data_IF_931999440872
#
_entry.id   IF_931999440872
#
_cell.length_a   1.000
_cell.length_b   1.000
_cell.length_c   1.000
_cell.angle_alpha   90.00
_cell.angle_beta   90.00
_cell.angle_gamma   90.00
#
_symmetry.space_group_name_H-M   'P 1'
#
loop_
_entity.id
_entity.type
_entity.pdbx_description
1 polymer ?
#
# COMPACT_ATOMS: atom_id res chain seq x y z
N UNK A 1 44.48 -84.73 50.98
CA UNK A 1 46.23 -84.08 51.84
C UNK A 1 46.13 -83.07 51.54
N UNK A 2 45.16 -82.22 52.57
CA UNK A 2 45.81 -81.35 53.54
C UNK A 2 45.84 -79.92 52.84
N UNK A 3 45.40 -79.00 54.59
CA UNK A 3 45.88 -78.34 54.94
C UNK A 3 45.34 -76.82 54.14
N UNK A 4 44.53 -75.50 54.33
CA UNK A 4 44.31 -75.03 55.93
C UNK A 4 44.88 -74.04 55.85
N UNK A 5 43.76 -73.05 56.55
CA UNK A 5 44.26 -71.78 57.60
C UNK A 5 44.03 -70.44 56.73
N UNK A 6 42.73 -69.95 58.13
CA UNK A 6 43.38 -68.55 58.20
C UNK A 6 43.24 -67.65 57.74
N UNK A 7 42.16 -66.56 57.88
CA UNK A 7 41.97 -65.19 58.60
C UNK A 7 41.70 -64.04 57.97
N UNK A 8 40.73 -63.40 58.99
CA UNK A 8 40.65 -61.84 58.93
C UNK A 8 39.73 -61.34 58.37
N UNK A 9 38.55 -60.79 59.51
CA UNK A 9 37.24 -60.34 59.08
C UNK A 9 37.88 -58.74 59.21
N UNK A 10 37.60 -58.07 58.15
CA UNK A 10 37.37 -56.16 58.10
C UNK A 10 35.75 -56.24 57.79
N UNK A 11 35.38 -55.37 58.82
CA UNK A 11 34.23 -55.02 58.72
C UNK A 11 34.23 -53.20 57.82
N UNK A 12 34.02 -53.06 56.47
CA UNK A 12 33.86 -52.00 56.02
C UNK A 12 32.68 -51.56 56.20
N UNK A 13 31.88 -50.55 56.80
CA UNK A 13 30.85 -49.52 56.74
C UNK A 13 30.85 -49.11 55.17
N UNK A 14 29.62 -49.34 54.93
CA UNK A 14 29.01 -48.97 53.73
C UNK A 14 27.84 -47.46 54.17
N UNK A 15 28.26 -46.70 53.76
CA UNK A 15 27.49 -45.41 53.98
C UNK A 15 26.41 -45.12 52.72
N UNK A 16 25.36 -45.54 53.02
CA UNK A 16 24.55 -44.82 51.98
C UNK A 16 24.04 -43.06 51.51
N UNK A 17 24.62 -42.88 50.72
CA UNK A 17 24.34 -41.52 50.43
C UNK A 17 23.16 -41.81 49.80
N UNK A 18 21.99 -41.11 50.50
CA UNK A 18 20.17 -41.04 49.80
C UNK A 18 20.47 -39.98 48.83
N UNK A 19 20.86 -39.89 47.67
CA UNK A 19 20.68 -38.48 46.87
C UNK A 19 18.83 -38.31 46.77
N UNK A 20 18.40 -37.15 47.13
CA UNK A 20 17.03 -36.92 46.64
C UNK A 20 17.40 -36.01 45.89
N UNK A 21 17.14 -36.53 44.49
CA UNK A 21 17.01 -35.78 43.28
C UNK A 21 15.64 -34.99 43.41
N UNK A 22 15.61 -33.42 43.64
CA UNK A 22 14.60 -32.71 43.16
C UNK A 22 13.88 -32.47 41.82
N UNK A 23 13.47 -33.70 41.25
CA UNK A 23 12.63 -33.36 40.02
C UNK A 23 11.94 -32.12 40.15
N UNK A 24 12.58 -30.88 39.50
CA UNK A 24 12.32 -29.98 39.25
C UNK A 24 10.54 -30.17 38.00
N UNK A 25 9.46 -30.39 38.20
CA UNK A 25 8.18 -30.64 37.48
C UNK A 25 8.03 -29.33 36.73
N UNK A 26 8.81 -28.93 35.29
CA UNK A 26 8.71 -27.73 34.78
C UNK A 26 7.07 -27.95 34.34
N UNK A 27 6.35 -26.90 35.17
CA UNK A 27 4.59 -27.17 34.53
C UNK A 27 4.59 -26.49 33.45
N UNK A 28 3.85 -26.79 32.36
CA UNK A 28 3.76 -26.58 31.10
C UNK A 28 2.99 -24.99 31.67
N UNK A 29 3.44 -23.59 31.72
CA UNK A 29 3.32 -22.54 31.03
C UNK A 29 2.03 -23.30 30.34
N UNK A 30 0.84 -22.94 31.19
CA UNK A 30 -0.58 -22.35 30.70
C UNK A 30 -0.58 -21.51 29.54
N UNK A 31 -0.39 -22.28 28.35
CA UNK A 31 -0.96 -21.04 27.29
C UNK A 31 -2.22 -20.23 27.81
N UNK A 32 -2.27 -19.01 27.93
CA UNK A 32 -3.34 -18.54 28.03
C UNK A 32 -4.43 -18.53 26.66
N UNK A 33 -5.67 -18.96 26.79
CA UNK A 33 -6.16 -18.96 26.12
C UNK A 33 -6.71 -17.93 25.58
N UNK A 34 -5.72 -17.06 24.52
CA UNK A 34 -5.72 -15.76 24.37
C UNK A 34 -6.94 -15.64 23.23
N UNK A 35 -7.93 -15.05 23.33
CA UNK A 35 -9.02 -15.16 21.83
C UNK A 35 -8.18 -13.70 21.33
N UNK A 36 -8.35 -13.89 19.83
CA UNK A 36 -7.56 -13.18 18.71
C UNK A 36 -8.34 -12.15 18.95
N UNK A 37 -7.28 -11.12 18.46
CA UNK A 37 -7.64 -9.36 18.19
C UNK A 37 -8.21 -9.86 16.61
N UNK A 38 -9.40 -9.50 16.35
CA UNK A 38 -10.30 -8.99 15.02
C UNK A 38 -9.68 -8.30 13.90
N UNK A 39 -8.59 -8.07 12.94
CA UNK A 39 -9.18 -6.83 12.10
C UNK A 39 -9.63 -7.19 11.34
N UNK A 40 -10.52 -6.02 10.49
CA UNK A 40 -11.51 -6.28 9.24
C UNK A 40 -10.51 -5.94 8.30
N UNK A 41 -10.61 -6.52 6.75
CA UNK A 41 -10.34 -6.20 5.33
C UNK A 41 -11.25 -6.32 4.51
N UNK A 42 -11.68 -5.05 3.93
CA UNK A 42 -12.84 -4.83 2.89
C UNK A 42 -11.84 -4.37 1.71
N UNK A 43 -12.05 -5.30 0.76
CA UNK A 43 -11.74 -5.07 -0.60
C UNK A 43 -11.76 -5.69 -1.87
N UNK A 44 -11.79 -5.34 -3.10
CA UNK A 44 -12.44 -5.71 -4.28
C UNK A 44 -11.38 -7.23 -4.79
N UNK A 45 -11.31 -8.35 -4.03
CA UNK A 45 -10.98 -9.78 -3.98
C UNK A 45 -10.31 -10.06 -5.64
N UNK A 46 -11.43 -9.28 -6.93
CA UNK A 46 -11.03 -9.87 -8.17
C UNK A 46 -9.99 -8.56 -9.08
N UNK A 47 -9.49 -7.74 -8.60
CA UNK A 47 -9.23 -6.77 -8.72
C UNK A 47 -7.56 -6.58 -8.37
N UNK A 48 -6.84 -5.96 -8.91
CA UNK A 48 -5.08 -6.35 -8.51
C UNK A 48 -4.99 -5.73 -7.35
N UNK A 49 -5.25 -4.53 -7.09
CA UNK A 49 -5.00 -3.37 -6.26
C UNK A 49 -5.53 -4.20 -4.76
N UNK A 50 -6.99 -4.86 -5.34
CA UNK A 50 -7.60 -5.63 -3.89
C UNK A 50 -6.91 -6.51 -3.58
N UNK A 51 -6.79 -7.67 -4.47
CA UNK A 51 -5.78 -8.89 -3.69
C UNK A 51 -4.59 -8.27 -3.44
N UNK A 52 -3.46 -7.23 -4.04
CA UNK A 52 -2.92 -6.97 -2.80
C UNK A 52 -2.66 -6.14 -1.80
N UNK A 53 -3.69 -5.61 -1.29
CA UNK A 53 -4.07 -5.40 -0.38
C UNK A 53 -4.20 -6.46 0.66
N UNK A 54 -4.90 -7.35 0.24
CA UNK A 54 -5.58 -8.47 0.89
C UNK A 54 -4.09 -9.43 1.69
N UNK A 55 -3.40 -9.84 0.51
CA UNK A 55 -1.75 -10.51 0.49
C UNK A 55 -0.96 -9.60 1.50
N UNK A 56 -1.04 -8.28 1.71
CA UNK A 56 -0.27 -7.48 2.53
C UNK A 56 -0.72 -7.55 3.76
N UNK A 57 -1.95 -7.55 4.25
CA UNK A 57 -2.49 -7.82 5.31
C UNK A 57 -2.37 -9.16 5.89
N UNK A 58 -2.55 -10.09 4.82
CA UNK A 58 -1.43 -11.52 5.60
C UNK A 58 -0.43 -11.92 5.83
N UNK A 59 0.31 -11.28 5.43
CA UNK A 59 2.16 -11.11 5.36
C UNK A 59 2.09 -10.86 6.35
N UNK A 60 1.75 -9.24 6.36
CA UNK A 60 1.78 -8.82 7.86
C UNK A 60 1.64 -9.27 9.41
N UNK A 61 0.21 -9.92 9.35
CA UNK A 61 -0.35 -10.91 10.42
C UNK A 61 0.55 -12.10 10.64
N UNK A 62 1.23 -12.62 9.32
CA UNK A 62 1.37 -13.71 9.66
C UNK A 62 3.24 -13.34 10.11
N UNK A 63 3.37 -12.14 10.12
CA UNK A 63 4.57 -12.03 10.56
C UNK A 63 4.50 -11.36 12.12
N UNK A 64 3.58 -11.14 12.36
CA UNK A 64 3.44 -10.51 13.85
C UNK A 64 2.83 -11.71 14.74
N UNK A 65 2.25 -12.36 14.41
CA UNK A 65 1.46 -13.53 14.94
C UNK A 65 3.16 -14.44 15.20
N UNK A 66 4.08 -14.83 14.08
CA UNK A 66 5.51 -15.46 14.61
C UNK A 66 6.14 -15.09 15.38
N UNK A 67 6.14 -13.10 16.07
CA UNK A 67 6.77 -12.62 16.92
C UNK A 67 5.92 -13.10 18.40
N UNK A 68 5.01 -13.14 18.37
CA UNK A 68 4.30 -13.41 19.37
C UNK A 68 3.17 -12.75 19.61
N UNK A 69 2.52 -12.17 18.65
CA UNK A 69 1.19 -11.20 18.76
C UNK A 69 1.25 -10.15 19.25
N UNK A 70 0.19 -9.39 19.41
CA UNK A 70 -0.04 -8.07 20.09
C UNK A 70 -0.45 -8.68 21.32
N UNK A 71 -0.17 -7.69 22.28
CA UNK A 71 0.07 -8.02 23.90
C UNK A 71 -0.45 -9.63 24.43
N UNK A 72 0.48 -10.66 23.30
CA UNK A 72 0.13 -12.01 23.88
C UNK A 72 -0.83 -12.65 22.79
N UNK A 73 -1.95 -11.99 22.25
CA UNK A 73 -3.11 -12.58 21.40
C UNK A 73 -2.43 -12.36 19.73
N UNK A 74 -3.23 -13.57 19.23
CA UNK A 74 -2.53 -13.63 17.81
C UNK A 74 -3.77 -12.42 17.61
N UNK A 75 -3.25 -11.83 15.80
CA UNK A 75 -4.02 -11.02 15.15
C UNK A 75 -4.92 -12.03 14.38
N UNK A 76 -6.25 -12.00 13.93
CA UNK A 76 -6.54 -12.36 13.14
C UNK A 76 -8.08 -12.04 12.04
N UNK A 77 -7.65 -12.42 10.53
CA UNK A 77 -7.79 -11.23 9.28
C UNK A 77 -9.44 -11.30 9.12
N UNK A 78 -10.41 -10.89 9.57
CA UNK A 78 -11.69 -11.25 8.72
C UNK A 78 -11.66 -10.29 7.54
N UNK A 79 -11.92 -11.01 5.83
CA UNK A 79 -11.56 -10.41 4.62
C UNK A 79 -12.88 -10.95 4.19
N UNK A 80 -13.33 -9.38 3.84
CA UNK A 80 -14.84 -9.01 3.13
C UNK A 80 -14.29 -8.67 1.49
N UNK A 81 -14.62 -9.46 0.90
CA UNK A 81 -15.17 -8.63 -0.74
C UNK A 81 -16.33 -7.78 -0.97
N UNK A 82 -15.37 -6.49 -1.03
CA UNK A 82 -16.49 -5.70 -1.21
C UNK A 82 -17.00 -5.05 -2.46
N UNK A 83 -16.56 -6.92 -3.70
CA UNK A 83 -16.74 -6.74 -5.29
C UNK A 83 -16.62 -5.25 -5.72
N UNK A 84 -16.17 -4.60 -5.39
CA UNK A 84 -15.74 -2.69 -5.53
C UNK A 84 -17.32 -2.07 -5.56
N UNK A 85 -18.15 -2.53 -4.72
CA UNK A 85 -19.56 -1.98 -4.67
C UNK A 85 -20.00 -1.58 -3.17
N UNK A 86 -20.02 -0.29 -3.40
CA UNK A 86 -20.76 0.57 -1.80
C UNK A 86 -21.51 0.29 -0.75
N UNK A 87 -22.39 -0.33 -1.62
CA UNK A 87 -23.75 -1.27 -0.96
C UNK A 87 -22.99 -2.65 0.24
N UNK A 88 -22.47 -3.63 -1.32
CA UNK A 88 -21.45 -4.47 -0.38
C UNK A 88 -20.57 -4.13 0.71
N UNK A 89 -19.85 -3.49 0.43
CA UNK A 89 -18.94 -2.63 1.47
C UNK A 89 -19.20 -2.31 2.29
N UNK A 90 -20.59 -1.92 2.97
CA UNK A 90 -21.67 -1.01 4.12
C UNK A 90 -22.06 -2.08 4.65
N UNK A 91 -22.10 -3.14 3.97
CA UNK A 91 -23.24 -4.45 4.68
C UNK A 91 -22.15 -5.32 5.38
N UNK A 92 -20.40 -5.60 4.68
CA UNK A 92 -19.40 -5.88 5.47
C UNK A 92 -19.12 -5.12 6.39
N UNK A 93 -18.93 -3.57 6.38
CA UNK A 93 -18.22 -2.85 7.28
C UNK A 93 -19.02 -3.51 8.41
N UNK A 94 -20.55 -3.53 8.80
CA UNK A 94 -21.22 -2.95 9.79
C UNK A 94 -20.99 -5.12 10.16
N UNK A 95 -20.77 -5.76 9.24
CA UNK A 95 -20.72 -7.26 9.81
C UNK A 95 -19.75 -7.65 10.19
N UNK A 96 -18.72 -6.99 10.25
CA UNK A 96 -17.08 -6.94 10.79
C UNK A 96 -17.20 -6.16 11.89
N UNK A 97 -17.91 -5.20 12.48
CA UNK A 97 -18.15 -4.33 13.48
C UNK A 97 -18.61 -4.91 14.19
N UNK A 98 -19.95 -5.37 14.03
CA UNK A 98 -21.07 -5.62 15.12
C UNK A 98 -21.55 -7.02 15.30
N UNK A 99 -20.51 -7.85 14.33
CA UNK A 99 -20.76 -9.53 14.59
C UNK A 99 -20.01 -9.94 14.95
N UNK A 100 -18.59 -9.70 14.16
CA UNK A 100 -17.08 -9.86 14.15
C UNK A 100 -16.45 -9.79 14.96
N UNK A 101 -16.43 -8.60 15.76
CA UNK A 101 -16.19 -7.76 16.09
C UNK A 101 -15.00 -7.37 16.02
N UNK A 102 -14.35 -6.92 15.03
CA UNK A 102 -13.28 -6.34 14.28
C UNK A 102 -12.71 -5.08 15.38
N UNK A 103 -11.48 -4.99 16.03
CA UNK A 103 -11.46 -3.76 16.68
C UNK A 103 -10.53 -2.51 15.43
N UNK A 104 -10.48 -2.54 14.58
CA UNK A 104 -10.43 -1.88 13.53
C UNK A 104 -10.04 -2.16 11.71
N UNK A 105 -10.69 -1.91 10.90
CA UNK A 105 -11.17 -1.95 9.60
C UNK A 105 -10.10 -1.64 8.51
N UNK A 106 -9.27 -2.14 7.61
CA UNK A 106 -8.35 -1.58 6.74
C UNK A 106 -9.03 -1.72 5.67
N UNK A 107 -8.44 -0.92 4.17
CA UNK A 107 -9.16 -1.23 2.71
C UNK A 107 -9.88 0.37 2.39
N UNK A 108 -10.15 0.88 1.36
CA UNK A 108 -10.49 0.01 0.47
C UNK A 108 -9.48 0.56 -0.76
N UNK A 109 -9.26 0.47 -1.89
CA UNK A 109 -8.47 1.38 -2.85
C UNK A 109 -9.95 2.10 -3.73
N UNK A 110 -10.51 1.95 -3.81
CA UNK A 110 -11.97 3.03 -4.54
C UNK A 110 -12.59 3.69 -3.59
N UNK A 111 -12.49 4.90 -4.32
CA UNK A 111 -12.44 6.07 -3.59
C UNK A 111 -13.97 6.09 -3.51
N UNK A 112 -15.20 5.79 -4.05
CA UNK A 112 -16.46 6.27 -3.82
C UNK A 112 -16.73 4.63 -3.15
N UNK A 113 -16.60 3.98 -2.71
CA UNK A 113 -16.32 2.72 -1.36
C UNK A 113 -16.13 3.33 -0.27
N UNK A 114 -14.58 3.99 0.03
CA UNK A 114 -14.11 4.83 0.90
C UNK A 114 -14.90 5.88 1.37
N UNK A 115 -15.50 6.19 0.82
CA UNK A 115 -16.40 7.62 0.72
C UNK A 115 -18.00 6.60 1.95
N UNK A 116 -18.01 5.66 1.38
CA UNK A 116 -19.24 5.10 2.01
C UNK A 116 -19.62 4.69 2.71
N UNK A 117 -18.05 4.14 3.21
CA UNK A 117 -17.68 3.50 4.61
C UNK A 117 -17.54 4.51 5.71
N UNK A 118 -16.98 5.72 5.35
CA UNK A 118 -16.72 6.64 6.14
C UNK A 118 -17.82 7.27 7.48
N UNK A 119 -19.01 7.18 6.74
CA UNK A 119 -20.01 7.46 7.68
C UNK A 119 -20.57 6.43 9.06
N UNK A 120 -20.10 5.10 8.38
CA UNK A 120 -20.29 3.90 9.15
C UNK A 120 -19.43 3.80 10.43
N UNK A 121 -17.98 4.22 10.00
CA UNK A 121 -17.10 4.01 10.72
C UNK A 121 -17.34 5.52 11.83
N UNK A 122 -17.49 6.41 11.54
CA UNK A 122 -18.08 7.40 12.88
C UNK A 122 -19.32 6.99 13.56
N UNK A 123 -20.39 6.79 12.82
CA UNK A 123 -21.28 5.81 13.89
C UNK A 123 -21.27 4.47 14.43
N UNK A 124 -20.28 4.02 14.19
CA UNK A 124 -20.09 2.89 15.00
C UNK A 124 -18.93 2.49 15.96
N UNK A 125 -18.11 4.28 15.60
CA UNK A 125 -17.01 4.29 16.50
C UNK A 125 -16.01 3.65 16.05
N UNK A 126 -15.80 3.15 14.79
CA UNK A 126 -14.84 1.63 13.92
C UNK A 126 -13.70 2.65 13.86
N UNK A 127 -12.31 2.40 14.33
CA UNK A 127 -10.95 2.83 13.98
C UNK A 127 -11.26 1.72 11.99
N UNK A 128 -10.93 2.83 11.31
CA UNK A 128 -10.93 2.76 9.41
C UNK A 128 -9.67 3.59 9.06
N UNK A 129 -8.82 2.66 8.51
CA UNK A 129 -7.79 2.81 7.86
C UNK A 129 -7.58 2.95 6.14
N UNK A 130 -7.92 3.86 5.80
CA UNK A 130 -8.04 4.23 4.21
C UNK A 130 -7.06 3.74 3.63
N UNK A 131 -6.56 1.85 2.90
CA UNK A 131 -5.07 1.92 2.47
C UNK A 131 -4.75 1.72 1.25
N UNK A 132 -5.85 2.67 0.44
CA UNK A 132 -5.60 2.57 -1.38
C UNK A 132 -6.42 3.97 -2.17
N UNK A 133 -7.53 4.61 -1.51
CA UNK A 133 -8.15 5.29 -1.82
C UNK A 133 -7.68 6.74 -1.62
N UNK A 134 -7.62 7.58 -2.99
CA UNK A 134 -6.82 8.71 -3.25
C UNK A 134 -7.64 9.93 -2.88
N UNK A 135 -8.81 9.93 -3.08
CA UNK A 135 -10.06 11.16 -3.06
C UNK A 135 -9.96 11.66 -2.06
N UNK A 136 -9.67 13.48 -2.37
CA UNK A 136 -9.37 14.75 -0.98
C UNK A 136 -10.54 14.86 0.08
N UNK A 137 -11.59 14.40 -0.85
CA UNK A 137 -12.84 14.15 0.08
C UNK A 137 -12.83 13.35 1.50
N UNK A 138 -11.94 12.38 1.31
CA UNK A 138 -11.60 11.48 2.04
C UNK A 138 -11.00 12.47 4.03
N UNK A 139 -10.04 12.89 3.72
CA UNK A 139 -9.83 13.65 4.58
C UNK A 139 -10.06 15.13 4.92
N UNK A 140 -10.92 15.65 3.78
CA UNK A 140 -11.99 16.88 3.75
C UNK A 140 -13.01 16.25 4.62
N UNK A 141 -13.98 15.04 4.68
CA UNK A 141 -14.74 14.63 5.88
C UNK A 141 -14.07 14.48 7.56
N UNK A 142 -13.00 13.93 7.28
CA UNK A 142 -12.51 13.97 8.74
C UNK A 142 -12.34 15.87 9.23
N UNK A 143 -11.53 16.58 8.62
CA UNK A 143 -11.49 17.99 9.20
C UNK A 143 -13.00 18.67 9.25
N UNK A 144 -13.72 18.45 8.69
CA UNK A 144 -14.99 19.07 8.65
C UNK A 144 -15.60 18.83 10.31
N UNK A 145 -15.95 17.59 10.61
CA UNK A 145 -16.61 17.38 12.24
C UNK A 145 -15.16 16.54 12.62
N UNK A 146 -13.99 16.82 12.97
CA UNK A 146 -12.90 16.03 13.73
C UNK A 146 -13.65 15.07 14.74
N UNK A 147 -14.28 16.02 15.78
CA UNK A 147 -14.90 15.58 16.96
C UNK A 147 -15.35 14.11 16.91
N UNK A 148 -16.20 13.90 15.90
CA UNK A 148 -17.35 12.95 15.32
C UNK A 148 -16.89 11.88 14.70
N UNK A 149 -15.86 12.24 13.76
CA UNK A 149 -15.35 11.70 12.32
C UNK A 149 -13.87 11.82 12.73
N UNK A 150 -13.12 11.36 13.77
CA UNK A 150 -11.58 11.21 14.17
C UNK A 150 -11.17 9.48 14.11
N UNK A 151 -12.50 8.70 13.93
CA UNK A 151 -12.00 7.54 13.91
C UNK A 151 -12.11 6.85 12.18
N UNK A 152 -11.73 7.63 11.20
CA UNK A 152 -11.20 7.54 10.02
C UNK A 152 -9.67 8.10 9.87
N UNK A 153 -8.95 7.03 9.23
CA UNK A 153 -7.21 7.77 9.14
C UNK A 153 -6.91 7.24 7.15
N UNK A 154 -6.46 8.25 6.88
CA UNK A 154 -6.41 8.17 5.38
C UNK A 154 -4.79 7.48 4.97
N UNK A 155 -4.65 6.29 5.53
CA UNK A 155 -3.23 5.23 5.37
C UNK A 155 -2.56 5.23 3.82
N UNK A 156 -2.98 6.29 2.68
CA UNK A 156 -2.71 6.67 1.43
C UNK A 156 -2.33 7.88 0.94
N UNK A 157 -2.30 8.48 -0.25
CA UNK A 157 -1.73 9.50 -0.78
C UNK A 157 -3.05 9.92 -1.28
N UNK A 158 -3.57 11.07 -0.70
CA UNK A 158 -4.55 12.26 -1.30
C UNK A 158 -3.96 12.45 -2.78
N UNK A 159 -5.07 12.49 -3.65
CA UNK A 159 -4.83 12.82 -4.77
C UNK A 159 -4.07 14.02 -5.16
N UNK A 160 -3.86 15.29 -4.23
CA UNK A 160 -3.13 16.65 -4.13
C UNK A 160 -1.55 16.02 -4.29
N UNK A 161 -1.43 15.03 -3.04
CA UNK A 161 0.28 14.82 -3.29
C UNK A 161 0.59 13.42 -4.03
N UNK A 162 -0.11 12.58 -4.96
CA UNK A 162 -0.30 12.16 -5.66
C UNK A 162 0.29 13.28 -6.52
N UNK A 163 -0.88 14.07 -7.24
CA UNK A 163 -0.74 15.26 -8.07
C UNK A 163 1.11 16.13 -8.20
N UNK A 164 1.54 16.69 -6.71
CA UNK A 164 2.54 17.34 -6.40
C UNK A 164 3.76 16.20 -6.66
N UNK A 165 3.68 14.28 -6.34
CA UNK A 165 4.97 13.51 -6.82
C UNK A 165 4.88 13.52 -8.32
N UNK A 166 3.61 13.31 -8.70
CA UNK A 166 3.66 13.33 -10.64
C UNK A 166 4.42 14.29 -10.93
N UNK A 167 3.84 15.75 -10.43
CA UNK A 167 4.51 16.77 -11.34
C UNK A 167 6.13 17.04 -10.77
N UNK A 168 6.33 16.24 -9.76
CA UNK A 168 8.05 16.46 -8.99
C UNK A 168 8.86 15.64 -9.99
N UNK A 169 7.94 14.11 -10.22
CA UNK A 169 8.55 13.21 -11.33
C UNK A 169 8.84 13.88 -12.52
N UNK A 170 7.51 14.49 -12.79
CA UNK A 170 7.96 14.75 -14.02
C UNK A 170 8.74 16.51 -14.56
N UNK A 171 8.60 17.24 -13.83
CA UNK A 171 10.10 18.06 -13.50
C UNK A 171 11.50 17.24 -14.05
N UNK A 172 12.39 16.22 -12.99
CA UNK A 172 13.29 16.05 -12.86
C UNK A 172 13.47 14.96 -14.65
N UNK A 173 12.10 14.23 -15.07
CA UNK A 173 12.25 12.75 -15.45
C UNK A 173 11.84 13.67 -17.36
N UNK A 174 10.87 14.00 -17.05
CA UNK A 174 10.07 14.50 -18.63
C UNK A 174 10.72 15.60 -18.80
N UNK A 175 10.68 16.66 -18.38
CA UNK A 175 11.45 18.00 -18.75
C UNK A 175 12.92 18.11 -18.81
N UNK A 176 13.30 17.73 -17.50
CA UNK A 176 15.57 18.13 -17.46
C UNK A 176 15.74 16.96 -18.13
N UNK A 177 15.65 16.18 -18.42
CA UNK A 177 16.06 14.41 -18.85
C UNK A 177 15.71 14.25 -20.36
N UNK A 178 14.47 14.32 -20.49
CA UNK A 178 13.59 14.01 -21.94
C UNK A 178 13.52 15.15 -22.44
N UNK A 179 13.66 16.53 -22.06
CA UNK A 179 13.21 17.77 -22.84
C UNK A 179 12.02 18.13 -23.30
N UNK A 180 10.98 17.00 -22.70
CA UNK A 180 9.46 17.31 -23.23
C UNK A 180 8.88 18.82 -22.85
N UNK A 181 7.85 19.36 -23.25
CA UNK A 181 7.06 20.45 -23.03
C UNK A 181 6.04 20.44 -23.47
N UNK A 182 5.17 19.62 -23.47
CA UNK A 182 3.72 20.01 -23.83
C UNK A 182 3.17 18.03 -23.51
N UNK A 183 2.33 18.29 -22.66
CA UNK A 183 1.43 17.40 -22.02
C UNK A 183 -0.14 17.51 -22.18
N UNK A 184 -0.80 16.40 -22.42
CA UNK A 184 -2.56 16.26 -22.19
C UNK A 184 -2.72 15.30 -20.81
N UNK A 185 -3.60 16.08 -19.91
CA UNK A 185 -3.89 14.81 -19.03
C UNK A 185 -5.30 13.98 -19.52
N UNK A 186 -5.27 13.07 -18.81
CA UNK A 186 -5.50 11.88 -19.18
C UNK A 186 -6.42 10.99 -18.64
N UNK A 187 -7.68 11.23 -17.73
CA UNK A 187 -7.94 10.54 -16.97
C UNK A 187 -9.49 10.33 -16.92
N UNK A 188 -9.34 8.96 -16.14
CA UNK A 188 -10.90 8.09 -15.66
C UNK A 188 -11.85 9.63 -15.04
N UNK A 189 -13.31 9.38 -15.00
CA UNK A 189 -14.77 10.01 -14.84
C UNK A 189 -14.78 9.56 -12.96
N UNK A 190 -13.65 9.39 -12.36
CA UNK A 190 -13.97 9.23 -10.81
C UNK A 190 -14.16 9.92 -9.13
N UNK A 191 -14.05 9.47 -8.23
CA UNK A 191 -14.20 10.82 -7.61
C UNK A 191 -12.36 10.98 -6.99
N UNK A 192 -11.82 10.01 -7.32
CA UNK A 192 -10.37 10.56 -6.88
C UNK A 192 -9.61 11.65 -8.13
N UNK A 193 -10.30 11.25 -9.29
CA UNK A 193 -9.21 12.35 -10.66
C UNK A 193 -9.59 13.46 -10.77
N UNK A 194 -11.03 13.98 -10.31
CA UNK A 194 -11.37 15.56 -9.95
C UNK A 194 -10.23 16.18 -9.18
N UNK A 195 -10.10 16.04 -7.97
CA UNK A 195 -8.88 16.45 -7.11
C UNK A 195 -7.26 16.21 -7.75
N UNK A 196 -6.94 15.10 -8.94
CA UNK A 196 -6.09 14.56 -9.30
C UNK A 196 -5.52 15.74 -10.17
N UNK A 197 -6.42 16.35 -11.12
CA UNK A 197 -6.71 16.85 -12.74
C UNK A 197 -6.54 17.88 -12.26
N UNK A 198 -7.54 18.59 -11.39
CA UNK A 198 -6.94 19.69 -10.78
C UNK A 198 -5.67 20.34 -10.25
N UNK A 199 -4.98 18.97 -9.42
CA UNK A 199 -3.68 19.35 -8.90
C UNK A 199 -2.61 19.45 -10.10
N UNK A 200 -2.88 18.42 -11.23
CA UNK A 200 -2.01 18.42 -12.40
C UNK A 200 -2.07 19.59 -13.20
N UNK A 201 -3.05 20.02 -13.49
CA UNK A 201 -3.48 22.04 -14.18
C UNK A 201 -2.50 22.62 -13.48
N UNK A 202 -2.63 22.64 -11.77
CA UNK A 202 -2.05 23.81 -11.35
C UNK A 202 -0.80 23.45 -11.22
N UNK A 203 0.16 22.11 -11.13
CA UNK A 203 1.64 22.02 -10.93
C UNK A 203 2.74 21.75 -12.16
N UNK A 204 2.00 20.94 -12.90
CA UNK A 204 2.74 20.68 -14.14
C UNK A 204 3.10 22.14 -15.23
N UNK A 205 2.24 23.28 -15.04
CA UNK A 205 3.52 23.98 -15.84
C UNK A 205 4.35 24.80 -15.06
N UNK A 206 4.21 24.74 -13.46
CA UNK A 206 5.02 25.32 -12.62
C UNK A 206 6.60 24.03 -13.28
N UNK A 207 6.45 22.77 -13.35
CA UNK A 207 7.16 22.05 -13.78
C UNK A 207 7.66 21.69 -15.00
N UNK A 208 7.05 22.90 -15.81
CA UNK A 208 7.64 23.07 -17.28
C UNK A 208 7.06 21.94 -18.46
N UNK A 209 6.42 21.69 -17.96
CA UNK A 209 4.99 21.07 -19.02
C UNK A 209 3.81 21.87 -19.08
N UNK A 210 3.65 22.68 -20.62
CA UNK A 210 2.45 23.16 -21.00
C UNK A 210 0.99 21.88 -20.74
N UNK A 211 0.19 22.40 -20.76
CA UNK A 211 -0.80 21.28 -20.44
C UNK A 211 -1.96 22.07 -21.28
N UNK A 212 -1.74 20.93 -22.70
CA UNK A 212 -2.88 21.56 -24.01
C UNK A 212 -4.30 21.20 -23.61
N UNK A 213 -4.25 20.06 -22.95
CA UNK A 213 -5.96 19.84 -23.12
C UNK A 213 -6.44 18.49 -21.78
N UNK A 214 -7.27 18.46 -21.10
CA UNK A 214 -7.85 17.89 -20.02
C UNK A 214 -8.92 16.95 -20.93
N UNK A 215 -8.24 15.31 -20.70
CA UNK A 215 -9.42 14.64 -21.55
C UNK A 215 -10.09 13.57 -20.65
N UNK A 216 -11.03 13.19 -20.04
CA UNK A 216 -12.23 12.86 -19.63
C UNK A 216 -13.15 11.77 -20.22
N UNK A 217 -12.76 10.88 -19.82
CA UNK A 217 -13.42 9.41 -20.62
C UNK A 217 -14.49 8.96 -18.99
N UNK A 218 -14.82 8.02 -19.32
CA UNK A 218 -16.08 6.76 -18.46
C UNK A 218 -15.18 6.07 -17.90
N UNK A 219 -15.42 5.14 -16.79
CA UNK A 219 -14.57 3.95 -16.38
C UNK A 219 -14.57 2.82 -17.16
N UNK A 220 -16.14 2.70 -17.66
CA UNK A 220 -16.39 1.24 -18.39
C UNK A 220 -16.11 1.73 -19.59
N UNK A 221 -15.47 2.85 -20.33
CA UNK A 221 -14.65 3.05 -21.44
C UNK A 221 -14.07 1.38 -22.08
N UNK A 222 -14.45 0.99 -22.89
CA UNK A 222 -13.43 0.02 -23.54
C UNK A 222 -12.70 0.01 -25.05
N UNK A 223 -13.23 1.03 -25.51
CA UNK A 223 -12.53 1.27 -26.75
C UNK A 223 -11.97 2.85 -26.92
N UNK A 224 -10.45 3.05 -26.73
CA UNK A 224 -9.54 3.99 -26.71
C UNK A 224 -9.18 4.76 -27.40
N UNK A 225 -9.34 4.19 -28.68
CA UNK A 225 -8.67 4.40 -30.14
C UNK A 225 -9.88 6.11 -30.64
N UNK A 226 -10.87 6.64 -30.09
CA UNK A 226 -10.88 8.24 -30.30
C UNK A 226 -10.04 9.06 -29.42
N UNK A 227 -10.01 8.20 -28.29
CA UNK A 227 -9.41 9.55 -27.16
C UNK A 227 -7.81 8.96 -27.71
N UNK A 228 -7.50 8.40 -27.63
CA UNK A 228 -6.24 8.96 -28.62
C UNK A 228 -5.96 9.08 -29.21
N UNK A 229 -6.83 9.23 -30.34
CA UNK A 229 -6.73 9.66 -31.94
C UNK A 229 -7.27 11.83 -31.06
N UNK A 230 -8.01 11.73 -30.40
CA UNK A 230 -7.61 13.23 -29.97
C UNK A 230 -6.69 13.36 -29.16
N UNK A 231 -5.77 12.90 -28.43
CA UNK A 231 -4.67 13.14 -27.93
C UNK A 231 -3.78 13.77 -28.85
N UNK A 232 -3.65 12.53 -30.17
CA UNK A 232 -2.64 12.22 -31.37
C UNK A 232 -2.56 13.80 -31.78
N UNK A 233 -4.53 14.64 -32.13
CA UNK A 233 -4.11 15.73 -33.06
C UNK A 233 -3.98 16.87 -32.40
N UNK A 234 -3.44 16.28 -31.09
CA UNK A 234 -2.60 17.92 -30.69
C UNK A 234 -1.47 18.05 -30.13
N UNK A 235 -0.63 16.97 -31.26
CA UNK A 235 0.71 16.94 -30.78
C UNK A 235 1.28 16.56 -29.06
N UNK A 236 1.00 16.17 -28.24
CA UNK A 236 1.64 16.26 -26.85
C UNK A 236 2.71 15.57 -27.07
N UNK A 237 4.05 15.97 -26.41
CA UNK A 237 4.99 14.95 -26.09
C UNK A 237 4.62 14.09 -24.81
N UNK A 238 3.35 13.79 -23.95
CA UNK A 238 3.00 13.09 -22.95
C UNK A 238 1.70 12.99 -22.91
N UNK A 239 1.42 11.99 -22.08
CA UNK A 239 0.05 11.60 -21.58
C UNK A 239 0.14 11.76 -20.31
N UNK A 240 -0.21 12.79 -19.40
CA UNK A 240 -0.85 12.73 -17.67
C UNK A 240 -1.61 11.79 -17.61
N UNK A 241 -1.39 10.42 -16.95
CA UNK A 241 -2.46 9.73 -16.75
C UNK A 241 -3.21 9.79 -15.31
N UNK A 242 -4.58 9.38 -15.25
CA UNK A 242 -5.41 9.43 -14.28
C UNK A 242 -6.42 8.27 -14.00
N UNK A 243 -5.62 7.02 -14.28
CA UNK A 243 -6.32 5.62 -14.16
C UNK A 243 -6.07 5.01 -13.09
N UNK A 244 -7.20 3.70 -12.56
CA UNK A 244 -7.30 3.02 -11.32
C UNK A 244 -8.27 1.94 -12.14
N UNK A 245 -9.49 2.51 -12.19
CA UNK A 245 -10.84 1.62 -12.24
C UNK A 245 -10.77 0.83 -14.08
N UNK A 246 -10.36 1.52 -14.97
CA UNK A 246 -10.25 1.14 -16.35
C UNK A 246 -9.50 -0.06 -16.79
N UNK A 247 -9.22 -0.60 -15.97
CA UNK A 247 -7.94 -1.73 -16.34
C UNK A 247 -7.09 -2.14 -17.08
N UNK A 248 -6.71 -2.69 -17.86
CA UNK A 248 -5.89 -2.74 -18.90
C UNK A 248 -5.94 -1.86 -20.22
N UNK A 249 -7.27 -1.94 -20.86
CA UNK A 249 -7.49 -1.56 -22.05
C UNK A 249 -6.53 -0.53 -22.53
N UNK A 250 -6.48 0.52 -21.19
CA UNK A 250 -6.04 1.88 -22.09
C UNK A 250 -4.45 1.59 -22.46
N UNK A 251 -4.02 1.02 -21.37
CA UNK A 251 -2.80 0.56 -21.79
C UNK A 251 -1.97 -0.30 -23.11
N UNK A 252 -3.21 -1.16 -23.40
CA UNK A 252 -2.82 -2.85 -24.08
C UNK A 252 -3.03 -1.54 -25.66
N UNK A 253 -4.45 -0.77 -25.62
CA UNK A 253 -4.17 0.01 -26.99
C UNK A 253 -3.60 0.74 -27.56
N UNK A 254 -2.67 1.60 -26.38
CA UNK A 254 -1.94 2.78 -26.66
C UNK A 254 -0.49 1.80 -27.23
N UNK A 255 -0.09 0.50 -26.57
CA UNK A 255 1.21 -0.35 -26.89
C UNK A 255 0.54 -0.83 -28.61
N UNK A 256 -0.92 -1.32 -29.04
CA UNK A 256 -1.09 -2.09 -30.07
C UNK A 256 -1.43 -0.88 -31.07
N UNK A 257 -1.63 -0.01 -31.21
CA UNK A 257 -2.07 1.34 -31.53
C UNK A 257 -0.65 2.34 -31.62
N UNK A 258 0.16 1.84 -31.16
CA UNK A 258 1.78 2.76 -31.04
C UNK A 258 1.46 3.97 -31.14
N UNK A 259 0.51 4.50 -30.71
CA UNK A 259 0.79 6.01 -29.95
C UNK A 259 1.94 6.65 -29.92
N UNK A 260 2.51 7.96 -30.66
CA UNK A 260 3.70 8.09 -30.39
C UNK A 260 4.37 9.21 -29.38
N UNK A 261 3.18 8.75 -28.46
CA UNK A 261 3.07 9.70 -27.15
C UNK A 261 3.83 9.14 -25.76
N UNK A 262 4.73 9.67 -25.01
CA UNK A 262 5.30 9.45 -23.82
C UNK A 262 3.82 9.31 -22.75
N UNK A 263 4.13 7.60 -22.12
CA UNK A 263 2.85 7.34 -20.90
C UNK A 263 3.00 7.67 -19.72
N UNK A 264 2.83 8.51 -19.38
CA UNK A 264 3.14 8.80 -17.70
C UNK A 264 1.98 8.93 -16.56
N UNK A 265 2.31 9.35 -15.41
CA UNK A 265 1.50 10.10 -14.63
C UNK A 265 0.55 8.64 -13.52
N UNK A 266 -0.29 8.39 -13.29
CA UNK A 266 -1.22 7.18 -12.63
C UNK A 266 -1.54 6.20 -13.33
N UNK A 267 -1.41 5.20 -13.71
CA UNK A 267 -1.83 3.87 -13.79
C UNK A 267 -1.56 3.25 -11.87
N UNK A 268 -2.51 3.12 -11.64
CA UNK A 268 -2.44 2.61 -9.97
C UNK A 268 -2.50 0.72 -10.04
N UNK A 269 -2.80 0.30 -11.13
CA UNK A 269 -2.57 -1.23 -11.50
C UNK A 269 -1.46 -1.71 -12.24
N UNK A 270 -0.39 -0.85 -12.46
CA UNK A 270 0.73 -0.82 -13.50
C UNK A 270 1.72 -0.85 -12.32
N UNK A 271 1.51 -1.04 -11.32
CA UNK A 271 2.64 -1.29 -10.39
C UNK A 271 2.95 -2.76 -9.69
N UNK A 272 2.39 -3.48 -10.46
CA UNK A 272 2.57 -4.98 -10.38
C UNK A 272 2.81 -5.72 -11.29
N UNK A 273 3.71 -6.29 -11.28
CA UNK A 273 3.88 -7.77 -12.38
C UNK A 273 2.87 -8.58 -12.74
N UNK A 274 1.48 -8.54 -11.97
CA UNK A 274 0.49 -8.96 -12.47
C UNK A 274 -0.48 -8.15 -13.52
N UNK A 275 -0.18 -6.54 -13.53
CA UNK A 275 -0.83 -5.66 -14.95
C UNK A 275 -0.09 -6.21 -16.15
N UNK A 276 1.87 -6.63 -15.68
CA UNK A 276 2.64 -7.01 -16.90
C UNK A 276 2.16 -8.09 -17.27
N UNK A 277 2.08 -8.80 -16.49
CA UNK A 277 1.47 -10.22 -17.60
C UNK A 277 0.12 -10.07 -18.24
N UNK A 278 -1.19 -9.24 -17.49
CA UNK A 278 -2.58 -8.68 -17.92
C UNK A 278 -2.61 -8.12 -19.33
N UNK A 279 -1.58 -7.65 -19.16
CA UNK A 279 -1.23 -6.24 -20.90
C UNK A 279 -0.30 -7.48 -21.36
N UNK A 280 -0.12 -8.60 -21.54
CA UNK A 280 1.15 -9.28 -22.03
C UNK A 280 1.96 -7.97 -22.70
N UNK A 281 2.65 -7.77 -21.91
CA UNK A 281 3.97 -6.69 -21.89
C UNK A 281 3.63 -5.37 -22.74
N UNK A 282 2.45 -5.15 -22.70
CA UNK A 282 1.90 -4.05 -23.65
C UNK A 282 2.21 -2.51 -22.22
N UNK A 283 2.55 -2.73 -21.15
CA UNK A 283 3.09 -1.78 -20.19
C UNK A 283 4.46 -1.53 -20.38
N UNK A 284 5.13 -1.68 -21.29
CA UNK A 284 6.75 -1.64 -21.61
C UNK A 284 6.82 0.22 -22.05
N UNK A 285 7.49 0.15 -20.82
CA UNK A 285 7.68 2.13 -21.31
C UNK A 285 6.63 3.38 -20.45
N UNK A 286 5.86 2.55 -19.89
CA UNK A 286 4.85 2.90 -19.18
C UNK A 286 5.63 3.27 -17.70
N UNK A 287 5.12 4.95 -17.38
CA UNK A 287 5.66 5.40 -16.14
C UNK A 287 4.67 5.93 -15.62
N UNK A 288 4.90 5.04 -14.43
CA UNK A 288 3.53 5.27 -12.96
C UNK A 288 4.04 5.69 -11.62
N UNK A 289 3.56 7.16 -10.97
CA UNK A 289 4.03 7.01 -9.75
C UNK A 289 3.49 5.66 -9.13
N UNK A 290 4.37 5.12 -7.85
CA UNK A 290 3.90 4.41 -7.00
C UNK A 290 4.44 4.77 -5.58
N UNK A 291 3.46 4.05 -4.45
CA UNK A 291 4.32 4.47 -3.18
C UNK A 291 5.28 3.38 -2.75
N UNK A 292 5.76 2.79 -3.72
CA UNK A 292 7.36 2.09 -3.28
C UNK A 292 7.75 1.04 -4.33
N UNK A 293 9.09 0.52 -5.01
CA UNK A 293 9.05 -0.60 -5.64
C UNK A 293 9.98 -1.75 -4.77
N UNK A 294 9.93 -2.31 -5.28
CA UNK A 294 10.41 -3.83 -4.50
C UNK A 294 11.95 -3.98 -4.22
N UNK A 295 12.63 -3.39 -5.17
CA UNK A 295 13.93 -3.64 -5.48
C UNK A 295 14.36 -1.95 -5.01
N UNK A 296 14.07 -1.17 -4.20
CA UNK A 296 14.28 0.21 -3.74
C UNK A 296 14.34 0.35 -2.42
N UNK A 297 15.33 0.26 -1.65
CA UNK A 297 15.81 0.93 -0.47
C UNK A 297 15.11 2.10 -0.02
N UNK A 298 13.96 2.34 0.04
CA UNK A 298 13.32 3.72 0.33
C UNK A 298 14.03 3.35 1.84
N UNK A 299 13.26 2.47 2.69
CA UNK A 299 13.73 1.94 4.36
C UNK A 299 14.29 0.36 4.14
N UNK A 300 14.88 0.55 5.21
CA UNK A 300 15.13 -0.94 5.64
C UNK A 300 14.03 -2.26 5.71
N UNK A 301 12.85 -1.64 5.32
CA UNK A 301 11.83 -2.72 5.37
C UNK A 301 11.06 -2.91 3.90
N UNK A 302 11.90 -1.99 3.17
CA UNK A 302 10.95 -1.64 1.34
C UNK A 302 11.84 -3.02 0.74
N UNK A 303 12.65 -3.51 0.53
CA UNK A 303 13.10 -4.44 -0.13
C UNK A 303 13.03 -6.32 0.87
N UNK A 304 13.35 -6.06 1.69
CA UNK A 304 12.77 -7.58 3.07
C UNK A 304 11.51 -7.67 2.27
N UNK A 305 10.17 -6.57 2.41
CA UNK A 305 8.78 -7.11 2.49
C UNK A 305 8.66 -7.59 0.72
N UNK A 306 9.50 -6.51 0.01
CA UNK A 306 9.24 -6.99 -1.65
C UNK A 306 9.46 -7.93 -1.72
N UNK A 307 10.51 -9.24 -1.52
CA UNK A 307 11.22 -10.35 -1.74
C UNK A 307 10.29 -11.22 -0.77
N UNK A 308 9.95 -10.92 0.43
CA UNK A 308 8.79 -12.03 0.75
C UNK A 308 7.49 -12.31 0.28
N UNK A 309 7.33 -10.78 -0.16
CA UNK A 309 5.67 -10.98 -0.94
C UNK A 309 5.93 -11.32 -1.98
N UNK A 310 6.89 -11.44 -3.14
CA UNK A 310 7.05 -12.20 -3.99
C UNK A 310 7.56 -13.52 -4.20
N UNK A 311 7.91 -13.81 -3.21
CA UNK A 311 8.66 -15.22 -2.33
C UNK A 311 6.55 -15.87 -1.86
N UNK A 312 5.98 -14.99 -1.24
CA UNK A 312 4.63 -16.17 -1.05
C UNK A 312 3.73 -15.62 -2.11
N UNK A 313 3.65 -15.16 -3.33
CA UNK A 313 2.52 -14.85 -3.84
C UNK A 313 2.85 -14.46 -5.12
N UNK A 314 4.22 -15.10 -5.58
CA UNK A 314 4.81 -15.26 -7.90
C UNK A 314 4.85 -13.74 -7.90
N UNK A 315 4.39 -12.85 -7.44
CA UNK A 315 4.09 -11.48 -8.33
C UNK A 315 4.59 -10.39 -7.26
N UNK A 316 5.41 -9.56 -7.78
CA UNK A 316 5.48 -8.37 -7.19
C UNK A 316 4.35 -7.35 -6.75
N UNK A 317 4.92 -6.69 -5.25
CA UNK A 317 3.33 -5.96 -4.79
C UNK A 317 2.86 -4.89 -5.38
N UNK A 318 1.43 -4.49 -5.56
CA UNK A 318 0.79 -3.22 -5.86
C UNK A 318 0.91 -2.42 -4.60
N UNK A 319 0.76 -1.03 -5.39
CA UNK A 319 0.83 0.07 -3.93
C UNK A 319 -0.03 -0.81 -2.83
N UNK A 320 -1.18 -0.73 -3.23
CA UNK A 320 -2.06 -1.17 -1.95
C UNK A 320 -1.26 -2.00 -0.91
N UNK A 321 -0.76 -3.32 -1.39
CA UNK A 321 -0.07 -4.46 -0.43
C UNK A 321 1.26 -3.44 0.66
N UNK A 322 1.84 -2.49 0.10
CA UNK A 322 3.00 -2.09 0.94
C UNK A 322 1.85 -0.97 1.97
N UNK A 323 0.78 -0.11 1.51
CA UNK A 323 0.09 0.79 2.38
C UNK A 323 -0.94 -0.17 3.24
N UNK A 324 -1.44 -1.25 3.24
CA UNK A 324 -2.13 -2.41 3.62
C UNK A 324 -0.88 -2.66 5.05
N UNK A 325 0.33 -3.51 4.47
CA UNK A 325 1.09 -4.12 5.21
C UNK A 325 1.38 -2.96 6.45
N UNK A 326 1.92 -1.78 6.13
CA UNK A 326 2.25 -0.89 6.94
C UNK A 326 1.17 -0.84 7.75
N UNK A 327 -0.03 -0.80 7.31
CA UNK A 327 -1.20 -0.38 8.33
C UNK A 327 -1.86 -1.80 9.60
N UNK A 328 -1.34 -2.21 8.78
CA UNK A 328 -1.51 -3.80 10.04
C UNK A 328 -0.58 -3.78 10.98
N UNK A 329 0.53 -2.92 11.16
CA UNK A 329 1.61 -3.02 11.50
C UNK A 329 1.24 -1.80 12.45
N UNK A 330 0.74 -0.72 11.94
CA UNK A 330 0.71 0.77 12.37
C UNK A 330 -0.48 0.13 13.66
N UNK A 331 -1.88 -0.18 13.46
CA UNK A 331 -2.54 -0.73 14.14
C UNK A 331 -1.62 -1.11 15.47
N UNK A 332 -1.30 -2.35 15.05
CA UNK A 332 -0.78 -3.32 16.05
C UNK A 332 0.23 -2.43 17.38
N UNK A 333 0.94 -1.92 16.43
CA UNK A 333 1.94 -0.93 17.21
C UNK A 333 1.11 0.18 18.34
N UNK A 334 -0.18 0.78 17.52
CA UNK A 334 -1.33 1.61 18.28
C UNK A 334 -1.93 1.01 19.57
N UNK A 335 -2.50 -0.37 19.05
CA UNK A 335 -2.77 -1.54 20.29
C UNK A 335 -1.93 -1.74 21.58
N UNK A 336 -0.57 -2.08 21.09
CA UNK A 336 0.71 -1.71 22.39
C UNK A 336 0.50 -0.43 23.04
N UNK A 337 0.60 0.28 22.47
CA UNK A 337 1.03 2.18 22.73
C UNK A 337 -0.58 2.33 23.78
N UNK A 338 -1.26 1.62 23.34
CA UNK A 338 -2.98 1.86 24.39
C UNK A 338 -3.36 0.98 25.15
N UNK A 339 -2.67 -0.35 25.26
CA UNK A 339 -2.95 -1.02 26.13
C UNK A 339 -4.07 -1.49 26.02
N UNK A 340 -5.27 -1.40 24.82
CA UNK A 340 -6.44 -1.93 24.29
C UNK A 340 -6.59 -1.73 23.24
N UNK A 341 -8.20 -2.86 22.61
CA UNK A 341 -8.77 -2.44 21.70
C UNK A 341 -9.50 -1.56 21.83
N UNK A 342 -10.04 -0.59 22.94
CA UNK A 342 -10.69 0.54 22.62
C UNK A 342 -10.80 1.43 21.30
N UNK A 343 -11.78 1.83 20.79
CA UNK A 343 -11.71 2.87 19.53
C UNK A 343 -11.10 4.30 20.05
N UNK A 344 -11.21 4.80 21.23
CA UNK A 344 -11.35 5.89 21.36
C UNK A 344 -9.51 6.33 21.93
N UNK A 345 -9.42 4.83 23.18
CA UNK A 345 -7.62 5.22 22.91
C UNK A 345 -6.92 4.46 21.80
N UNK A 346 -7.71 3.63 20.85
CA UNK A 346 -6.47 3.63 19.94
C UNK A 346 -6.30 4.31 18.52
N UNK A 347 -7.49 5.22 18.60
CA UNK A 347 -7.69 6.51 17.69
C UNK A 347 -6.49 7.24 18.12
N UNK A 348 -6.42 7.40 19.72
CA UNK A 348 -5.37 8.47 20.28
C UNK A 348 -4.12 7.89 20.31
N UNK A 349 -3.80 6.32 19.88
CA UNK A 349 -2.65 6.34 19.71
C UNK A 349 -2.23 6.31 18.26
N UNK A 350 -3.24 5.70 17.46
CA UNK A 350 -2.62 6.02 16.04
C UNK A 350 -2.73 7.22 15.36
N UNK A 351 -3.17 8.66 15.92
CA UNK A 351 -2.91 9.98 15.83
C UNK A 351 -1.33 9.99 16.27
N UNK A 352 -0.91 9.59 16.85
CA UNK A 352 0.55 10.15 17.40
C UNK A 352 1.79 8.84 16.98
N UNK A 353 0.79 8.23 15.64
CA UNK A 353 1.88 7.47 14.57
C UNK A 353 3.21 7.98 14.37
N UNK A 354 4.47 7.32 14.43
CA UNK A 354 5.61 7.69 13.85
C UNK A 354 6.29 6.30 13.98
N UNK A 355 6.05 5.61 12.69
CA UNK A 355 6.40 4.78 12.18
C UNK A 355 7.53 4.44 11.06
N UNK A 356 8.62 3.80 10.75
CA UNK A 356 9.11 3.37 9.75
C UNK A 356 8.38 2.11 8.88
N UNK A 357 7.95 2.44 8.32
CA UNK A 357 7.31 1.43 7.39
C UNK A 357 8.13 1.00 6.17
N UNK A 358 7.01 0.51 4.93
CA UNK A 358 7.80 -0.10 3.71
C UNK A 358 7.68 1.41 2.72
N UNK A 359 7.30 1.80 3.18
CA UNK A 359 6.79 3.14 1.90
C UNK A 359 7.15 4.66 2.51
N UNK A 360 8.26 4.56 3.40
CA UNK A 360 8.77 5.41 4.20
C UNK A 360 8.20 5.93 6.22
N UNK A 361 8.40 6.93 6.29
CA UNK A 361 7.82 7.05 7.73
C UNK A 361 6.63 7.36 7.99
N UNK A 362 5.56 6.97 8.27
CA UNK A 362 4.07 6.94 8.59
C UNK A 362 4.28 8.08 10.15
N UNK A 363 3.66 8.83 9.73
CA UNK A 363 2.67 10.35 10.72
C UNK A 363 1.57 10.72 9.95
N UNK A 364 0.68 11.06 10.79
CA UNK A 364 -1.09 11.00 10.65
C UNK A 364 -0.42 12.65 10.71
N UNK A 365 -1.00 13.64 9.67
CA UNK A 365 -1.51 15.12 9.95
C UNK A 365 -2.61 15.25 11.02
N UNK A 366 -2.30 16.10 11.65
CA UNK A 366 -3.38 16.74 13.01
C UNK A 366 -4.57 16.92 12.45
N UNK A 367 -5.63 17.41 13.82
CA UNK A 367 -6.59 18.13 12.99
C UNK A 367 -6.59 19.53 12.47
N UNK A 368 -5.39 20.35 12.21
CA UNK A 368 -5.64 21.74 12.01
C UNK A 368 -5.20 21.03 10.59
N UNK A 369 -4.94 20.27 10.05
CA UNK A 369 -4.73 20.41 8.35
C UNK A 369 -5.95 20.25 7.77
N UNK A 370 -5.85 20.49 6.18
CA UNK A 370 -7.29 20.55 5.43
C UNK A 370 -7.24 18.97 5.10
N UNK A 371 -6.14 18.59 5.32
CA UNK A 371 -5.93 16.75 4.80
C UNK A 371 -5.79 15.96 6.29
N UNK A 372 -6.49 16.27 7.19
CA UNK A 372 -7.03 15.90 8.41
C UNK A 372 -6.53 14.47 8.32
N UNK A 373 -5.96 13.58 9.35
CA UNK A 373 -5.36 12.02 9.37
C UNK A 373 -4.98 11.17 7.99
N UNK A 374 -4.80 11.99 7.13
CA UNK A 374 -3.86 11.57 5.91
C UNK A 374 -2.46 11.30 6.48
N UNK A 375 -1.58 10.64 5.80
CA UNK A 375 -0.09 10.40 5.68
C UNK A 375 0.95 11.87 5.51
N UNK A 376 1.66 12.59 6.58
CA UNK A 376 2.43 13.64 6.29
C UNK A 376 3.33 13.13 4.43
N UNK A 377 3.11 14.16 4.06
CA UNK A 377 3.81 13.80 2.50
C UNK A 377 5.07 14.75 2.05
N UNK A 378 5.67 14.51 1.96
CA UNK A 378 7.10 15.01 1.35
C UNK A 378 8.50 14.66 2.32
N UNK A 379 9.76 15.30 1.52
CA UNK A 379 11.21 14.67 2.20
C UNK A 379 10.94 14.18 3.59
N UNK A 380 11.96 13.07 3.96
CA UNK A 380 11.71 12.72 5.22
C UNK A 380 10.93 11.74 5.91
N UNK A 381 9.32 11.82 4.80
CA UNK A 381 8.21 10.64 5.57
C UNK A 381 8.35 10.03 3.93
N UNK A 382 6.64 10.11 3.21
CA UNK A 382 6.85 9.12 2.03
C UNK A 382 6.63 10.15 1.41
N UNK A 383 6.65 9.85 -0.17
CA UNK A 383 6.90 10.98 -1.09
C UNK A 383 6.82 9.86 -2.54
N UNK A 384 6.47 8.71 -2.13
CA UNK A 384 6.41 7.63 -3.43
C UNK A 384 7.47 7.38 -4.26
N UNK A 385 7.58 6.99 -5.41
CA UNK A 385 8.83 6.47 -6.59
C UNK A 385 8.03 6.55 -8.29
N UNK A 386 8.82 6.94 -9.20
CA UNK A 386 7.87 6.56 -10.39
C UNK A 386 8.87 5.28 -10.90
N UNK A 387 8.36 4.73 -11.15
CA UNK A 387 8.22 3.38 -11.81
C UNK A 387 7.98 3.20 -13.32
N UNK A 388 9.00 2.70 -13.83
CA UNK A 388 8.87 2.27 -15.24
C UNK A 388 8.97 0.89 -15.76
N UNK A 389 7.95 0.58 -16.48
CA UNK A 389 8.55 -1.10 -17.12
C UNK A 389 9.07 -1.12 -18.29
N UNK A 390 10.71 -1.68 -18.00
CA UNK A 390 11.61 -2.13 -19.35
C UNK A 390 12.02 -3.46 -19.00
N UNK A 391 11.10 -4.27 -19.65
CA UNK A 391 12.04 -5.92 -20.29
C UNK A 391 11.52 -7.01 -19.09
N UNK A 392 10.27 -6.15 -18.70
CA UNK A 392 9.28 -7.15 -17.81
C UNK A 392 9.85 -7.07 -16.66
N UNK A 393 10.74 -6.11 -15.96
CA UNK A 393 11.03 -5.46 -15.00
C UNK A 393 10.80 -4.32 -14.22
N UNK A 394 9.89 -3.96 -13.36
CA UNK A 394 9.92 -2.49 -12.76
C UNK A 394 11.43 -1.55 -12.64
N UNK A 395 11.59 -0.70 -13.10
CA UNK A 395 12.96 0.14 -12.66
C UNK A 395 12.47 1.51 -12.38
N UNK A 396 12.63 1.50 -10.45
CA UNK A 396 12.72 3.10 -10.58
C UNK A 396 13.83 4.07 -11.66
N UNK A 397 13.06 5.13 -11.56
CA UNK A 397 13.68 6.07 -12.76
C UNK A 397 13.71 7.43 -11.66
N UNK A 398 12.86 7.37 -10.84
CA UNK A 398 12.37 8.47 -9.70
C UNK A 398 12.19 8.28 -8.18
N UNK A 399 13.11 9.12 -7.28
CA UNK A 399 13.41 9.97 -7.30
C UNK A 399 15.07 9.83 -7.78
N UNK A 400 15.82 10.72 -7.88
CA UNK A 400 17.04 10.68 -8.75
C UNK A 400 17.84 9.78 -7.76
N UNK A 401 17.78 9.91 -6.59
CA UNK A 401 19.02 9.90 -5.99
C UNK A 401 18.75 7.86 -5.36
N UNK A 402 17.03 7.29 -5.30
CA UNK A 402 16.96 5.98 -5.68
C UNK A 402 17.04 5.52 -6.88
N UNK A 403 17.01 6.24 -7.71
CA UNK A 403 16.80 5.59 -9.30
C UNK A 403 17.75 4.26 -9.63
N UNK A 404 17.76 3.56 -10.10
CA UNK A 404 18.40 2.13 -10.73
C UNK A 404 18.34 1.89 -11.96
N UNK A 405 17.67 2.68 -12.96
CA UNK A 405 17.57 2.89 -14.38
C UNK A 405 17.43 4.68 -14.71
N UNK A 406 17.77 4.22 -16.23
CA UNK A 406 17.04 5.66 -16.73
C UNK A 406 16.08 5.49 -17.44
N UNK A 407 15.15 6.13 -18.00
CA UNK A 407 14.12 5.96 -19.23
C UNK A 407 14.11 5.45 -20.41
N UNK A 408 13.39 4.31 -20.73
CA UNK A 408 13.74 3.97 -22.05
C UNK A 408 12.28 3.79 -22.69
N UNK A 409 12.17 3.88 -23.95
CA UNK A 409 10.95 3.90 -24.49
C UNK A 409 10.95 2.95 -25.41
N UNK A 410 9.09 1.97 -25.95
CA UNK A 410 9.78 1.63 -27.25
C UNK A 410 9.69 2.28 -28.00
N UNK A 411 10.13 1.77 -29.45
CA UNK A 411 10.46 2.52 -30.63
C UNK A 411 9.22 3.53 -31.51
N UNK A 412 8.35 3.06 -30.84
CA UNK A 412 7.39 3.95 -31.31
C UNK A 412 7.06 5.10 -30.48
N UNK A 413 7.25 5.16 -29.70
CA UNK A 413 7.06 6.18 -28.84
C UNK A 413 7.99 7.43 -29.20
N UNK A 414 7.61 9.05 -29.90
CA UNK A 414 8.62 9.75 -30.27
C UNK A 414 9.03 10.31 -29.28
N UNK A 415 10.73 10.74 -28.76
CA UNK A 415 10.94 11.91 -27.68
C UNK A 415 11.37 12.77 -28.86
N UNK A 416 10.98 14.41 -28.30
CA UNK A 416 11.34 15.59 -29.01
C UNK A 416 12.95 15.21 -29.54
N UNK A 417 13.39 15.13 -30.65
CA UNK A 417 14.95 14.98 -30.78
C UNK A 417 15.26 16.58 -30.02
N UNK A 418 16.23 16.17 -29.42
CA UNK A 418 17.09 17.50 -28.91
C UNK A 418 17.58 18.02 -30.10
N UNK A 419 16.96 19.52 -30.03
CA UNK A 419 17.24 20.27 -31.50
C UNK A 419 19.44 20.22 -30.92
N UNK A 420 19.58 20.17 -32.04
CA UNK A 420 21.16 20.38 -32.21
C UNK A 420 21.22 21.79 -32.18
#
# INVERSE_FOLDING_TARGET
>A
MSKGIFGRRTCALTALLAGTALATLAAPAARADSSPIVIGVSSSLATIPGAASVNGAKLAVAEINAAGGVMGHPLQLDIQDDQASSTSAVASFQRMTTQDHAVAIVGTWISEVALALEPWATRLHEPYLVTGAASNAISAYIHKDYADRKYVFHAYFPSAFLAQGVCDASHDILVDELHLKTAVIMSEDAAWTKPLDAGYAGCLPGAGLTVLKEIRFSPDTSDFTPIYQQAEALHPDAIIAGWAHVGVQPTVQWADQKVPIVLAGINAQAGSSAFWKATNGATQGVITLNVAAPDVAITPKTEPFGAAYQKAYGITPAYSAYTTYDSIYVIAAAIEKAGTTSADPLVAALEKTDYVGTQGRLEFLGQDSQFTHALRFGPGFVTGVAIQWQDGVQKCIWPLNLANAKPAFPSFVKLASAGN
#
